data_IF_872508639604
#
_entry.id   IF_872508639604
#
_cell.length_a   1.000
_cell.length_b   1.000
_cell.length_c   1.000
_cell.angle_alpha   90.00
_cell.angle_beta   90.00
_cell.angle_gamma   90.00
#
_symmetry.space_group_name_H-M   'P 1'
#
loop_
_entity.id
_entity.type
_entity.pdbx_description
1 polymer ?
#
# COMPACT_ATOMS: atom_id res chain seq x y z
N UNK A 1 -2.17 -1.10 -1.35
CA UNK A 1 -2.49 -2.42 -1.06
C UNK A 1 -3.89 -2.83 -0.71
N UNK A 2 -4.96 -3.94 -1.23
CA UNK A 2 -5.84 -4.63 -0.33
C UNK A 2 -5.85 -6.21 -0.32
N UNK A 3 -6.42 -6.84 0.54
CA UNK A 3 -6.56 -7.88 0.53
C UNK A 3 -8.11 -8.71 1.47
N UNK A 4 -8.92 -9.38 0.98
CA UNK A 4 -9.43 -10.19 2.17
C UNK A 4 -10.78 -9.51 1.36
N UNK A 5 -11.09 -8.58 0.72
CA UNK A 5 -12.01 -8.30 0.71
C UNK A 5 -13.60 -8.77 0.62
N UNK A 6 -14.50 -9.11 1.15
CA UNK A 6 -15.65 -9.59 1.62
C UNK A 6 -16.90 -9.39 1.70
N UNK A 7 -17.66 -9.12 0.93
CA UNK A 7 -19.34 -8.67 1.25
C UNK A 7 -20.16 -9.38 0.37
N UNK A 8 -21.20 -9.55 1.61
CA UNK A 8 -22.40 -10.06 0.60
C UNK A 8 -23.86 -9.46 0.37
N UNK A 9 -23.54 -8.28 0.28
CA UNK A 9 -24.54 -7.23 0.19
C UNK A 9 -24.17 -7.29 -1.75
N UNK A 10 -25.78 -6.37 -1.94
CA UNK A 10 -26.12 -6.65 -3.24
C UNK A 10 -25.63 -5.38 -4.37
N UNK A 11 -24.58 -4.62 -3.20
CA UNK A 11 -24.08 -3.38 -3.78
C UNK A 11 -22.88 -4.32 -4.33
N UNK A 12 -22.10 -2.96 -5.16
CA UNK A 12 -20.96 -2.84 -5.80
C UNK A 12 -19.74 -2.54 -4.71
N UNK A 13 -18.79 -3.31 -4.93
CA UNK A 13 -17.81 -2.51 -3.62
C UNK A 13 -16.59 -2.46 -4.59
N UNK A 14 -15.99 -1.14 -4.29
CA UNK A 14 -15.18 -0.13 -4.60
C UNK A 14 -13.81 -0.04 -3.92
N UNK A 15 -13.10 0.30 -4.75
CA UNK A 15 -11.78 0.98 -3.86
C UNK A 15 -11.11 2.17 -4.52
N UNK A 16 -11.47 3.24 -4.14
CA UNK A 16 -11.49 4.36 -4.61
C UNK A 16 -9.46 4.67 -4.81
N UNK A 17 -9.41 4.82 -5.95
CA UNK A 17 -8.08 5.67 -5.67
C UNK A 17 -7.57 6.97 -5.79
N UNK A 18 -8.66 7.56 -6.72
CA UNK A 18 -8.56 9.01 -6.30
C UNK A 18 -9.85 9.66 -6.28
N UNK A 19 -10.32 10.57 -5.92
CA UNK A 19 -11.22 11.61 -6.77
C UNK A 19 -10.98 12.96 -6.03
N UNK A 20 -11.14 14.22 -6.97
CA UNK A 20 -10.51 15.13 -7.31
C UNK A 20 -11.11 16.18 -8.07
N UNK A 21 -10.70 17.44 -8.53
CA UNK A 21 -10.97 18.64 -8.86
C UNK A 21 -10.37 17.98 -10.40
N UNK A 22 -11.29 18.04 -11.35
CA UNK A 22 -10.52 17.73 -12.75
C UNK A 22 -9.77 19.10 -13.60
N UNK A 23 -8.31 18.53 -13.45
CA UNK A 23 -7.71 19.26 -13.83
C UNK A 23 -6.43 18.93 -15.09
N UNK A 24 -6.63 20.02 -16.37
CA UNK A 24 -5.26 19.23 -17.45
C UNK A 24 -6.66 17.74 -18.06
N UNK A 25 -5.46 17.38 -18.72
CA UNK A 25 -6.08 16.05 -19.62
C UNK A 25 -5.97 14.64 -18.57
N UNK A 26 -6.44 13.91 -19.18
CA UNK A 26 -6.87 12.47 -18.69
C UNK A 26 -5.65 11.64 -19.97
N UNK A 27 -5.08 10.66 -19.02
CA UNK A 27 -4.66 9.65 -20.17
C UNK A 27 -4.54 8.63 -19.74
N UNK A 28 -4.48 7.32 -20.33
CA UNK A 28 -4.78 5.90 -20.08
C UNK A 28 -3.95 5.23 -20.88
N UNK A 29 -2.83 4.54 -20.55
CA UNK A 29 -2.52 3.37 -21.26
C UNK A 29 -2.85 1.86 -20.92
N UNK A 30 -3.22 1.50 -22.19
CA UNK A 30 -3.22 0.05 -22.46
C UNK A 30 -2.47 -0.96 -23.03
N UNK A 31 -2.01 -2.57 -23.04
CA UNK A 31 -1.46 -2.69 -24.19
C UNK A 31 -0.59 -1.79 -24.98
N UNK A 32 0.42 -1.34 -24.59
CA UNK A 32 1.19 -0.41 -25.54
C UNK A 32 0.49 0.52 -26.31
N UNK A 33 -0.48 1.11 -25.92
CA UNK A 33 -1.63 2.24 -26.38
C UNK A 33 -1.46 3.12 -25.42
N UNK A 34 -1.45 4.26 -25.95
CA UNK A 34 -1.86 5.88 -25.11
C UNK A 34 -2.89 6.04 -25.61
N UNK A 35 -4.03 6.29 -25.20
CA UNK A 35 -5.02 7.23 -25.02
C UNK A 35 -5.28 8.49 -24.55
N UNK A 36 -5.71 9.41 -25.01
CA UNK A 36 -6.39 10.43 -24.03
C UNK A 36 -7.67 10.51 -23.83
N UNK A 37 -8.82 10.48 -23.17
CA UNK A 37 -9.77 10.67 -22.97
C UNK A 37 -10.50 11.62 -22.86
N UNK A 38 -11.76 12.07 -23.52
CA UNK A 38 -12.49 12.80 -23.05
C UNK A 38 -13.33 12.78 -22.15
N UNK A 39 -14.49 13.73 -21.56
CA UNK A 39 -15.09 13.56 -20.46
C UNK A 39 -16.52 12.31 -20.54
N UNK A 40 -16.22 11.64 -19.44
CA UNK A 40 -17.30 10.73 -19.37
C UNK A 40 -17.56 9.45 -18.29
N UNK A 41 -17.72 8.72 -18.58
CA UNK A 41 -18.10 7.23 -17.58
C UNK A 41 -17.15 6.41 -18.39
N UNK A 42 -15.93 5.28 -17.66
CA UNK A 42 -15.78 4.23 -18.59
C UNK A 42 -15.37 3.12 -17.53
N UNK A 43 -15.64 2.00 -18.35
CA UNK A 43 -15.13 0.80 -17.38
C UNK A 43 -13.73 0.72 -18.45
N UNK A 44 -12.89 0.22 -17.59
CA UNK A 44 -11.34 0.36 -18.32
C UNK A 44 -10.85 -1.19 -17.49
N UNK A 45 -10.54 -2.25 -18.51
CA UNK A 45 -9.80 -3.43 -18.50
C UNK A 45 -8.23 -3.28 -19.55
N UNK A 46 -7.48 -4.48 -18.55
CA UNK A 46 -6.30 -4.35 -18.93
C UNK A 46 -5.47 -3.14 -19.13
N UNK A 47 -5.83 -2.38 -18.11
CA UNK A 47 -4.95 -1.32 -18.08
C UNK A 47 -3.38 -1.20 -17.38
N UNK A 48 -2.37 -0.66 -18.22
CA UNK A 48 -1.28 -0.38 -17.05
C UNK A 48 -1.03 0.71 -16.09
N UNK A 49 -1.09 1.85 -16.81
CA UNK A 49 -1.82 3.04 -15.72
C UNK A 49 -2.55 4.09 -16.18
N UNK A 50 -3.16 5.10 -15.27
CA UNK A 50 -3.74 6.01 -15.87
C UNK A 50 -2.85 7.38 -15.39
N UNK A 51 -3.02 8.57 -15.75
CA UNK A 51 -2.37 9.27 -15.72
C UNK A 51 -3.19 10.89 -15.43
N UNK A 52 -3.38 11.56 -14.55
CA UNK A 52 -3.90 13.00 -14.26
C UNK A 52 -3.22 13.66 -13.52
N UNK A 53 -3.62 15.03 -13.85
CA UNK A 53 -2.97 15.92 -12.76
C UNK A 53 -1.40 15.82 -11.91
N UNK A 54 -0.47 15.55 -12.59
CA UNK A 54 0.75 14.96 -12.38
C UNK A 54 1.22 13.71 -11.73
N UNK A 55 -0.11 13.10 -11.73
CA UNK A 55 0.26 12.02 -10.51
C UNK A 55 -0.23 10.90 -11.38
N UNK A 56 1.01 9.56 -11.37
CA UNK A 56 0.72 8.18 -12.18
C UNK A 56 -0.12 7.35 -11.16
N UNK A 57 -0.90 6.29 -12.22
CA UNK A 57 -1.71 5.66 -11.37
C UNK A 57 -1.59 3.97 -11.49
N UNK A 58 -0.42 2.92 -11.22
CA UNK A 58 0.04 2.32 -11.72
C UNK A 58 -0.94 1.11 -11.00
N UNK A 59 -1.12 -0.04 -12.13
CA UNK A 59 -2.03 -1.47 -11.85
C UNK A 59 -0.47 -2.36 -11.43
N UNK A 60 -0.39 -3.17 -9.83
CA UNK A 60 0.44 -3.84 -9.92
C UNK A 60 0.51 -5.72 -10.20
N UNK A 61 -1.02 -5.53 -10.41
CA UNK A 61 -1.44 -6.92 -10.56
C UNK A 61 -2.98 -6.35 -11.58
N UNK A 62 -3.21 -7.32 -12.47
CA UNK A 62 -4.59 -6.60 -13.05
C UNK A 62 -5.97 -6.74 -12.49
N UNK A 63 -6.70 -5.15 -12.81
CA UNK A 63 -7.42 -5.34 -12.31
C UNK A 63 -8.46 -4.44 -12.90
N UNK A 64 -9.62 -4.01 -12.70
CA UNK A 64 -11.14 -3.72 -13.75
C UNK A 64 -11.08 -2.32 -12.70
N UNK A 65 -10.68 -1.43 -13.20
CA UNK A 65 -11.03 -0.04 -13.05
C UNK A 65 -12.42 0.62 -13.71
N UNK A 66 -12.74 1.40 -12.82
CA UNK A 66 -13.92 2.73 -13.26
C UNK A 66 -13.13 3.80 -12.83
N UNK A 67 -13.78 4.65 -14.43
CA UNK A 67 -13.13 6.14 -14.65
C UNK A 67 -14.16 6.82 -15.00
N UNK A 68 -14.60 7.88 -14.05
CA UNK A 68 -15.45 9.19 -14.64
C UNK A 68 -14.66 10.41 -14.74
N UNK A 69 -15.01 10.97 -15.56
CA UNK A 69 -14.47 12.57 -14.96
C UNK A 69 -15.50 13.36 -15.91
N UNK A 70 -15.87 14.79 -15.67
CA UNK A 70 -16.93 15.59 -15.98
C UNK A 70 -17.63 16.43 -14.77
N UNK A 71 -18.66 17.19 -15.30
CA UNK A 71 -19.52 17.91 -14.04
C UNK A 71 -20.39 17.06 -13.33
N UNK A 72 -20.24 17.48 -12.11
CA UNK A 72 -20.72 17.24 -10.93
C UNK A 72 -21.12 18.04 -9.99
N UNK A 73 -23.06 17.78 -9.63
CA UNK A 73 -23.35 18.54 -9.25
C UNK A 73 -23.94 18.20 -7.32
N UNK A 74 -24.05 19.27 -6.69
CA UNK A 74 -24.37 19.23 -5.36
C UNK A 74 -24.53 20.05 -4.94
N UNK A 75 -25.04 20.44 -3.45
CA UNK A 75 -25.29 21.19 -2.79
C UNK A 75 -25.19 21.00 -1.21
N UNK A 76 -24.76 22.19 -0.11
CA UNK A 76 -23.92 22.22 0.96
C UNK A 76 -25.24 21.79 1.69
N UNK A 77 -26.68 22.31 1.58
CA UNK A 77 -27.67 21.54 2.65
C UNK A 77 -27.78 19.90 2.11
N UNK A 78 -27.20 19.44 1.32
CA UNK A 78 -27.05 17.97 1.14
C UNK A 78 -26.69 17.56 2.38
N UNK A 79 -25.33 17.65 2.69
CA UNK A 79 -24.52 17.21 3.35
C UNK A 79 -24.27 17.87 4.94
N UNK A 80 -24.21 19.13 4.87
CA UNK A 80 -24.99 20.07 6.21
C UNK A 80 -26.26 20.51 6.17
N UNK A 81 -27.07 19.96 7.22
CA UNK A 81 -28.75 20.55 7.69
C UNK A 81 -28.76 21.96 8.44
N UNK A 82 -28.07 22.70 8.64
CA UNK A 82 -28.13 23.57 9.35
C UNK A 82 -28.49 24.79 9.01
N UNK A 83 -29.42 25.74 8.98
CA UNK A 83 -29.91 26.96 8.64
C UNK A 83 -29.26 28.06 7.74
N UNK A 84 -28.19 28.33 7.92
CA UNK A 84 -27.42 28.96 7.43
C UNK A 84 -26.64 28.02 5.73
N UNK A 85 -26.93 27.17 6.24
CA UNK A 85 -25.97 26.07 4.52
C UNK A 85 -26.84 26.95 3.35
N UNK A 86 -25.26 27.59 1.79
CA UNK A 86 -26.22 27.71 0.97
C UNK A 86 -27.03 26.48 0.74
N UNK A 87 -28.29 27.15 -0.09
CA UNK A 87 -28.99 26.34 -0.65
C UNK A 87 -28.87 25.91 -1.90
N UNK A 88 -27.72 26.99 -2.70
CA UNK A 88 -27.96 26.60 -4.20
C UNK A 88 -26.98 25.75 -4.52
N UNK A 89 -27.31 24.80 -5.48
CA UNK A 89 -26.53 23.77 -6.17
C UNK A 89 -24.78 24.54 -6.87
N UNK A 90 -24.51 23.40 -6.62
CA UNK A 90 -22.89 23.89 -7.03
C UNK A 90 -22.23 22.90 -7.70
N UNK A 91 -21.40 23.24 -9.24
CA UNK A 91 -21.19 22.54 -10.21
C UNK A 91 -20.16 22.80 -10.39
N UNK A 92 -18.82 21.16 -10.27
CA UNK A 92 -17.59 21.04 -10.75
C UNK A 92 -17.25 20.45 -11.31
N UNK A 93 -16.26 20.35 -12.73
CA UNK A 93 -15.69 19.32 -12.85
C UNK A 93 -14.40 18.55 -11.91
N UNK A 94 -15.19 16.99 -11.84
CA UNK A 94 -14.42 16.30 -10.93
C UNK A 94 -13.70 14.72 -11.55
N UNK A 95 -12.90 14.27 -10.90
CA UNK A 95 -12.31 12.92 -11.43
C UNK A 95 -12.10 11.93 -10.44
N UNK A 96 -12.94 10.98 -11.16
CA UNK A 96 -12.62 10.02 -9.95
C UNK A 96 -12.02 8.75 -10.81
N UNK A 97 -11.28 7.69 -9.81
CA UNK A 97 -10.73 6.51 -10.22
C UNK A 97 -11.18 5.30 -8.82
N UNK A 98 -11.60 4.62 -9.36
CA UNK A 98 -11.40 3.72 -8.64
C UNK A 98 -11.42 1.69 -9.15
N UNK A 99 -11.26 1.50 -8.54
CA UNK A 99 -10.95 -0.58 -8.23
C UNK A 99 -12.47 -0.76 -8.43
N UNK A 100 -13.12 -1.70 -9.24
CA UNK A 100 -14.34 -2.42 -9.36
C UNK A 100 -14.17 -3.90 -8.96
N UNK A 101 -14.42 -4.04 -7.56
CA UNK A 101 -14.56 -5.27 -6.89
C UNK A 101 -15.86 -6.29 -7.81
N UNK A 102 -16.82 -5.59 -7.82
CA UNK A 102 -18.12 -5.76 -7.81
C UNK A 102 -19.07 -6.11 -6.72
N UNK A 103 -20.43 -6.90 -7.11
CA UNK A 103 -20.99 -6.88 -5.89
C UNK A 103 -20.88 -8.85 -5.53
N UNK A 104 -21.05 -8.61 -4.39
CA UNK A 104 -21.28 -10.17 -3.84
C UNK A 104 -19.78 -11.18 -3.60
N UNK A 105 -18.80 -10.11 -3.32
CA UNK A 105 -17.23 -10.18 -3.74
C UNK A 105 -16.73 -11.16 -2.73
N UNK A 106 -15.93 -12.17 -2.31
CA UNK A 106 -14.90 -13.04 -1.69
C UNK A 106 -14.03 -12.63 -1.79
N UNK A 107 -13.05 -12.62 -1.01
CA UNK A 107 -11.62 -12.77 -0.55
C UNK A 107 -10.84 -12.24 -1.69
N UNK A 108 -11.38 -10.67 -2.62
CA UNK A 108 -11.17 -9.98 -3.33
C UNK A 108 -9.93 -9.24 -2.51
N UNK A 109 -8.72 -8.63 -3.80
CA UNK A 109 -7.39 -7.87 -3.52
C UNK A 109 -7.26 -7.00 -4.43
N UNK A 110 -6.55 -6.06 -4.23
CA UNK A 110 -6.29 -4.90 -5.20
C UNK A 110 -4.68 -4.72 -5.00
N UNK A 111 -3.93 -4.03 -6.02
CA UNK A 111 -2.56 -3.43 -5.30
C UNK A 111 -2.41 -2.64 -6.41
N UNK A 112 -2.12 -1.16 -6.13
CA UNK A 112 -1.79 0.29 -7.17
C UNK A 112 -0.76 1.06 -6.61
N UNK A 113 0.28 1.67 -7.44
CA UNK A 113 1.20 2.64 -7.10
C UNK A 113 0.68 3.88 -7.40
N UNK A 114 0.95 5.09 -6.73
CA UNK A 114 0.59 6.59 -6.69
C UNK A 114 2.27 6.86 -7.33
N UNK A 115 2.37 7.14 -8.12
CA UNK A 115 3.56 8.31 -8.57
C UNK A 115 3.12 9.69 -8.58
N UNK A 116 3.24 10.20 -7.40
CA UNK A 116 3.08 11.90 -7.72
C UNK A 116 3.86 12.77 -8.11
N UNK A 117 3.70 14.24 -8.61
CA UNK A 117 4.35 15.13 -9.17
C UNK A 117 5.24 14.62 -10.65
N UNK A 118 4.82 13.72 -11.19
CA UNK A 118 5.15 13.20 -12.34
C UNK A 118 4.55 13.70 -13.65
N UNK A 119 5.47 14.13 -14.72
CA UNK A 119 4.55 14.80 -15.88
C UNK A 119 4.45 13.23 -16.38
N UNK A 120 3.32 13.38 -17.52
CA UNK A 120 3.59 12.25 -18.03
C UNK A 120 4.58 11.54 -19.03
N UNK A 121 5.33 12.36 -19.38
CA UNK A 121 6.67 11.55 -20.05
C UNK A 121 7.64 10.88 -18.86
N UNK A 122 7.77 11.40 -17.71
CA UNK A 122 8.12 10.82 -16.62
C UNK A 122 7.20 9.75 -16.06
N UNK A 123 5.84 9.28 -16.46
CA UNK A 123 5.18 8.35 -16.25
C UNK A 123 5.19 7.07 -16.77
N UNK A 124 5.59 7.56 -18.68
CA UNK A 124 5.55 6.43 -19.27
C UNK A 124 7.08 5.78 -19.33
N UNK A 125 8.20 6.65 -18.61
CA UNK A 125 9.10 5.77 -17.97
C UNK A 125 9.33 5.35 -16.89
N UNK A 126 8.34 5.68 -16.78
CA UNK A 126 8.40 4.73 -14.90
C UNK A 126 8.19 3.23 -15.26
N UNK A 127 9.54 2.47 -14.36
CA UNK A 127 8.95 0.50 -14.47
C UNK A 127 8.87 0.62 -13.21
N UNK A 128 7.26 0.45 -13.14
CA UNK A 128 6.96 -0.14 -11.28
C UNK A 128 7.50 -1.37 -11.32
N UNK A 129 6.94 -2.05 -12.46
CA UNK A 129 7.34 -3.72 -12.03
C UNK A 129 8.96 -4.01 -11.58
N UNK A 130 9.93 -3.00 -12.39
CA UNK A 130 11.15 -3.12 -11.86
C UNK A 130 11.40 -2.54 -10.49
N UNK A 131 11.06 -1.50 -9.87
CA UNK A 131 11.17 -0.63 -8.58
C UNK A 131 10.78 -1.48 -7.42
N UNK A 132 9.24 -2.11 -7.54
CA UNK A 132 8.73 -2.43 -6.83
C UNK A 132 7.95 -3.92 -6.69
N UNK A 133 8.34 -4.69 -5.78
CA UNK A 133 7.92 -6.26 -5.90
C UNK A 133 6.61 -6.50 -4.94
N UNK A 134 5.55 -7.05 -5.02
CA UNK A 134 4.78 -7.57 -4.08
C UNK A 134 5.11 -8.93 -3.72
N UNK A 135 5.70 -8.80 -2.51
CA UNK A 135 6.48 -10.12 -1.98
C UNK A 135 5.21 -10.84 -0.97
N UNK A 136 3.99 -10.63 -0.78
CA UNK A 136 2.58 -11.06 0.00
C UNK A 136 1.19 -9.81 -0.17
N UNK A 137 0.27 -10.28 -0.42
CA UNK A 137 -1.20 -9.71 -0.31
C UNK A 137 -1.97 -10.81 0.15
N UNK A 138 -2.24 -10.58 1.65
CA UNK A 138 -2.88 -11.67 1.87
C UNK A 138 -3.31 -11.36 3.46
N UNK A 139 -4.93 -11.79 3.89
CA UNK A 139 -5.25 -11.52 4.98
C UNK A 139 -4.11 -11.44 6.06
N UNK A 140 -3.19 -12.39 6.08
CA UNK A 140 -2.56 -12.26 7.63
C UNK A 140 -1.16 -11.24 7.02
N UNK A 141 -0.29 -11.27 6.19
CA UNK A 141 0.59 -10.68 5.51
C UNK A 141 0.36 -9.36 4.29
N UNK A 142 0.83 -8.26 4.45
CA UNK A 142 0.87 -7.48 3.17
C UNK A 142 2.27 -6.93 3.33
N UNK A 143 2.96 -7.33 2.34
CA UNK A 143 4.60 -6.88 2.33
C UNK A 143 5.24 -6.46 0.81
N UNK A 144 5.66 -5.50 0.41
CA UNK A 144 6.19 -5.06 -1.01
C UNK A 144 7.94 -4.91 -0.14
N UNK A 145 8.65 -5.06 -1.45
CA UNK A 145 10.24 -4.29 -1.61
C UNK A 145 10.25 -3.65 -2.75
N UNK A 146 11.36 -2.88 -2.34
CA UNK A 146 11.56 -1.49 -2.97
C UNK A 146 13.43 -1.92 -3.77
N UNK A 147 13.05 -2.28 -4.80
CA UNK A 147 14.33 -3.24 -5.30
C UNK A 147 15.64 -2.17 -4.79
N UNK A 148 15.48 -0.60 -5.52
CA UNK A 148 16.44 0.22 -6.10
C UNK A 148 16.63 0.76 -4.13
N UNK A 149 15.84 1.02 -3.73
CA UNK A 149 16.21 1.54 -2.35
C UNK A 149 16.42 0.78 -1.03
N UNK A 150 16.76 -1.04 -1.84
CA UNK A 150 16.71 -1.91 -0.79
C UNK A 150 16.01 -2.43 0.20
N UNK A 151 14.99 -1.70 0.52
CA UNK A 151 14.22 -1.49 1.20
C UNK A 151 12.80 -2.69 1.64
N UNK A 152 12.17 -3.03 2.40
CA UNK A 152 11.28 -4.05 2.78
C UNK A 152 10.29 -3.20 3.31
N UNK A 153 9.05 -3.58 2.93
CA UNK A 153 8.27 -2.74 3.62
C UNK A 153 7.36 -4.12 4.50
N UNK A 154 6.49 -4.87 5.74
CA UNK A 154 5.55 -5.65 5.89
C UNK A 154 4.82 -5.16 7.03
N UNK A 155 3.47 -5.26 7.03
CA UNK A 155 2.47 -6.01 7.99
C UNK A 155 2.02 -7.01 7.88
N UNK A 156 2.32 -7.53 9.10
CA UNK A 156 2.22 -8.99 9.83
C UNK A 156 0.62 -8.58 10.69
N UNK A 157 -0.50 -9.00 9.89
CA UNK A 157 -1.31 -9.08 10.88
C UNK A 157 -2.04 -9.93 11.72
N UNK A 158 -1.23 -11.42 11.23
CA UNK A 158 -1.12 -12.75 12.36
C UNK A 158 -0.09 -13.22 12.48
N UNK A 159 0.55 -13.32 13.00
CA UNK A 159 1.97 -14.05 12.80
C UNK A 159 1.93 -15.07 11.48
N UNK A 160 3.63 -15.03 11.36
CA UNK A 160 3.91 -15.64 9.75
C UNK A 160 5.24 -15.67 9.68
N UNK A 161 5.48 -16.11 8.25
CA UNK A 161 6.64 -16.21 7.59
C UNK A 161 6.51 -15.53 6.33
N UNK A 162 7.98 -14.70 6.10
CA UNK A 162 7.95 -13.56 4.64
C UNK A 162 8.81 -13.65 4.69
N UNK A 163 9.39 -14.57 3.16
CA UNK A 163 10.04 -14.53 2.31
C UNK A 163 10.96 -12.97 1.70
N UNK A 164 11.58 -12.26 2.00
CA UNK A 164 12.45 -11.30 1.50
C UNK A 164 13.47 -10.82 0.76
N UNK A 165 13.50 -12.21 0.06
CA UNK A 165 14.16 -11.84 -1.42
C UNK A 165 15.94 -12.70 -1.17
N UNK A 166 16.62 -12.97 -1.91
CA UNK A 166 17.70 -13.47 -1.98
C UNK A 166 18.10 -14.99 -1.09
N UNK A 167 17.03 -15.49 -0.74
CA UNK A 167 17.20 -16.66 0.58
C UNK A 167 17.08 -15.47 1.79
N UNK A 168 16.48 -14.86 1.98
CA UNK A 168 16.95 -14.36 3.31
C UNK A 168 14.83 -14.28 3.89
N UNK A 169 14.50 -14.48 4.86
CA UNK A 169 12.95 -14.47 5.18
C UNK A 169 13.63 -14.73 7.19
N UNK A 170 12.04 -13.99 7.16
CA UNK A 170 11.28 -13.03 8.85
C UNK A 170 10.62 -13.87 9.01
N UNK A 171 10.32 -14.32 10.26
CA UNK A 171 9.37 -14.97 10.78
C UNK A 171 9.01 -14.03 11.87
N UNK A 172 7.75 -13.76 11.91
CA UNK A 172 6.80 -13.16 13.17
C UNK A 172 6.25 -13.49 13.56
N UNK A 173 6.03 -13.77 14.88
CA UNK A 173 5.19 -14.53 15.83
C UNK A 173 4.04 -14.54 16.19
N UNK A 174 3.36 -12.89 15.86
CA UNK A 174 2.41 -12.18 16.14
C UNK A 174 2.49 -11.10 15.00
N UNK A 175 1.32 -10.10 15.63
CA UNK A 175 0.68 -8.86 14.35
C UNK A 175 2.08 -7.78 15.15
N UNK A 176 2.34 -7.09 13.98
CA UNK A 176 3.39 -6.04 13.93
C UNK A 176 3.85 -5.04 12.43
N UNK A 177 4.46 -4.27 12.62
CA UNK A 177 4.75 -3.49 11.29
C UNK A 177 6.30 -3.73 11.69
N UNK A 178 6.84 -3.76 10.44
CA UNK A 178 8.49 -4.13 9.87
C UNK A 178 8.93 -3.40 8.82
N UNK A 179 9.89 -2.10 8.64
CA UNK A 179 10.57 -1.88 7.67
C UNK A 179 11.98 -2.02 7.75
N UNK A 180 12.47 -2.88 6.85
CA UNK A 180 13.57 -3.19 6.64
C UNK A 180 14.51 -2.36 5.65
N UNK A 181 15.85 -1.85 5.74
CA UNK A 181 17.04 -1.40 5.15
C UNK A 181 17.94 -2.83 5.09
N UNK A 182 18.28 -3.12 3.49
CA UNK A 182 19.29 -3.98 3.32
C UNK A 182 20.51 -3.64 2.57
N UNK A 183 21.69 -4.26 3.44
CA UNK A 183 22.71 -4.02 2.59
C UNK A 183 23.41 -4.96 2.16
N UNK A 184 23.09 -5.41 0.50
CA UNK A 184 23.52 -6.52 -0.13
C UNK A 184 22.17 -7.71 0.72
N UNK A 185 22.87 -8.82 1.20
CA UNK A 185 21.45 -9.83 1.74
C UNK A 185 22.05 -9.76 3.45
N UNK A 186 21.66 -8.79 3.95
CA UNK A 186 22.13 -8.23 5.22
C UNK A 186 21.23 -7.51 5.44
N UNK A 187 20.58 -7.68 7.28
CA UNK A 187 19.93 -6.53 7.95
C UNK A 187 20.35 -5.42 8.21
N UNK A 188 20.67 -4.32 7.44
CA UNK A 188 21.88 -2.86 7.93
C UNK A 188 20.73 -2.54 8.77
N UNK A 189 19.16 -2.31 8.67
CA UNK A 189 18.85 -1.18 9.70
C UNK A 189 17.27 -2.01 10.03
N UNK A 190 16.17 -1.66 10.90
CA UNK A 190 14.98 -2.34 10.85
C UNK A 190 13.94 -1.31 11.52
N UNK A 191 12.68 -0.75 11.77
CA UNK A 191 12.28 -0.38 12.38
C UNK A 191 11.09 -1.26 12.55
N UNK A 192 10.40 -1.23 14.06
CA UNK A 192 9.31 -2.38 14.44
C UNK A 192 8.39 -1.76 15.10
N UNK A 193 6.86 -1.89 14.71
CA UNK A 193 6.23 -1.17 15.91
C UNK A 193 4.88 -2.05 16.01
N UNK A 194 3.83 -1.72 16.94
CA UNK A 194 2.82 -2.42 17.40
C UNK A 194 1.74 -1.65 17.45
N UNK A 195 0.84 -1.35 15.96
CA UNK A 195 0.11 -0.54 15.67
C UNK A 195 -2.16 -0.58 16.63
N UNK A 196 -1.66 -2.03 17.09
CA UNK A 196 -1.95 -2.75 17.82
C UNK A 196 -2.41 -1.30 19.22
N UNK A 197 -1.07 -1.32 19.84
CA UNK A 197 -0.69 -0.63 21.11
C UNK A 197 -0.88 -1.63 22.43
N UNK A 198 -1.14 -2.55 22.54
CA UNK A 198 -1.30 -3.98 23.32
C UNK A 198 0.33 -4.76 23.64
N UNK A 199 1.04 -5.10 22.60
CA UNK A 199 2.19 -5.48 23.08
C UNK A 199 3.34 -4.97 23.90
N UNK A 200 4.27 -5.37 24.54
CA UNK A 200 5.32 -4.77 25.25
C UNK A 200 6.72 -5.17 24.56
N UNK A 201 6.29 -6.32 23.86
CA UNK A 201 7.44 -7.01 22.71
C UNK A 201 7.02 -7.52 21.39
N UNK A 202 7.85 -7.46 20.40
CA UNK A 202 7.43 -8.45 19.07
C UNK A 202 8.82 -9.31 19.52
N UNK A 203 8.61 -10.74 18.90
CA UNK A 203 9.35 -11.47 18.77
C UNK A 203 9.94 -11.90 17.09
N UNK A 204 11.51 -11.85 16.53
CA UNK A 204 10.77 -12.36 15.19
C UNK A 204 12.21 -13.50 15.14
N UNK A 205 12.56 -14.09 13.81
CA UNK A 205 13.39 -14.94 13.58
C UNK A 205 13.53 -14.63 11.83
N UNK A 206 15.27 -14.34 11.96
CA UNK A 206 15.52 -14.61 10.27
C UNK A 206 16.55 -15.22 10.01
N UNK A 207 16.36 -15.85 9.22
CA UNK A 207 17.35 -17.11 8.66
C UNK A 207 18.81 -16.90 8.40
N UNK A 208 19.56 -15.66 8.95
CA UNK A 208 21.15 -15.03 9.01
C UNK A 208 21.30 -14.63 9.95
N UNK A 209 22.48 -14.67 10.22
CA UNK A 209 22.90 -13.90 11.31
C UNK A 209 23.04 -12.31 11.70
N UNK A 210 22.24 -11.61 12.31
CA UNK A 210 21.96 -10.12 12.62
C UNK A 210 22.62 -9.72 13.57
N UNK A 211 23.55 -8.58 12.69
CA UNK A 211 24.68 -7.92 13.79
C UNK A 211 24.05 -6.46 13.76
N UNK A 212 23.15 -6.32 14.47
CA UNK A 212 22.63 -4.77 15.04
C UNK A 212 22.59 -5.08 16.92
N UNK A 213 23.21 -3.75 17.38
CA UNK A 213 23.02 -3.44 18.42
C UNK A 213 21.99 -2.39 19.06
N UNK A 214 21.24 -2.55 20.23
CA UNK A 214 19.77 -1.89 20.79
C UNK A 214 20.22 -2.32 22.18
N UNK A 215 19.87 -1.20 22.68
CA UNK A 215 19.23 -1.72 24.31
C UNK A 215 17.87 -2.01 24.38
N UNK A 216 16.97 -2.03 23.68
CA UNK A 216 15.77 -2.89 23.39
C UNK A 216 15.55 -4.24 22.35
N UNK A 217 16.87 -4.12 21.47
CA UNK A 217 17.24 -5.15 21.55
C UNK A 217 17.53 -6.76 21.54
N UNK A 218 17.20 -7.77 21.75
CA UNK A 218 18.15 -8.91 22.58
C UNK A 218 18.01 -9.71 20.88
N UNK A 219 19.05 -9.94 20.50
CA UNK A 219 19.70 -11.49 19.33
C UNK A 219 20.11 -12.38 20.03
N UNK A 220 19.36 -13.65 19.34
CA UNK A 220 20.56 -15.04 20.10
C UNK A 220 20.79 -15.51 18.80
N UNK A 221 21.83 -15.68 18.51
CA UNK A 221 22.34 -16.72 17.50
C UNK A 221 22.71 -18.13 17.12
N UNK A 222 21.90 -18.69 16.71
CA UNK A 222 21.82 -20.30 16.91
C UNK A 222 22.61 -21.01 15.23
N UNK A 223 23.90 -21.11 15.51
CA UNK A 223 24.54 -21.63 14.37
C UNK A 223 24.21 -22.88 13.63
N UNK A 224 24.10 -23.91 14.45
CA UNK A 224 23.53 -25.04 13.63
C UNK A 224 21.93 -25.14 13.04
N UNK A 225 21.12 -24.36 13.38
CA UNK A 225 19.97 -24.31 12.76
C UNK A 225 20.01 -22.85 11.56
N UNK A 226 21.09 -22.21 11.74
CA UNK A 226 21.23 -20.47 10.77
C UNK A 226 19.79 -19.94 11.31
N UNK A 227 19.39 -19.25 12.69
CA UNK A 227 18.58 -19.12 12.79
C UNK A 227 18.86 -17.68 14.01
N UNK A 228 18.74 -16.28 13.58
CA UNK A 228 18.93 -15.64 14.83
C UNK A 228 17.23 -15.08 15.51
N UNK A 229 17.43 -15.60 16.65
CA UNK A 229 16.13 -15.39 17.45
C UNK A 229 15.90 -13.75 17.75
N UNK A 230 15.35 -12.75 17.43
CA UNK A 230 15.37 -11.26 17.36
C UNK A 230 14.26 -11.09 18.87
N UNK A 231 14.22 -10.26 20.01
CA UNK A 231 13.39 -9.85 20.70
C UNK A 231 13.25 -8.26 21.04
N UNK A 232 12.49 -7.49 20.57
CA UNK A 232 12.59 -6.20 20.51
C UNK A 232 11.27 -5.88 21.62
N UNK A 233 11.93 -4.98 22.29
CA UNK A 233 10.76 -4.13 23.15
C UNK A 233 9.89 -2.87 23.11
N UNK A 234 8.99 -3.20 22.78
CA UNK A 234 8.35 -2.07 22.23
C UNK A 234 8.13 -0.51 23.62
N UNK A 235 7.69 0.33 23.10
CA UNK A 235 7.24 1.15 23.42
C UNK A 235 5.52 1.08 24.18
N UNK A 236 5.76 1.90 25.60
CA UNK A 236 4.49 0.72 26.48
C UNK A 236 3.58 2.99 26.52
N UNK A 237 2.66 2.73 27.56
CA UNK A 237 1.77 3.91 27.92
C UNK A 237 1.64 4.99 26.44
N UNK A 238 1.83 5.98 27.04
CA UNK A 238 1.43 7.36 26.29
C UNK A 238 2.00 7.45 24.65
N UNK A 239 3.34 5.85 24.84
CA UNK A 239 4.19 6.22 23.61
C UNK A 239 3.73 4.96 22.73
N UNK A 240 2.49 4.08 23.36
CA UNK A 240 2.87 2.99 22.87
C UNK A 240 2.31 3.17 20.95
N UNK A 241 2.73 2.04 20.30
CA UNK A 241 2.50 2.23 18.54
C UNK A 241 3.94 3.16 18.52
N UNK A 242 4.43 3.75 19.07
CA UNK A 242 5.53 4.44 18.53
C UNK A 242 6.39 3.16 17.97
N UNK A 243 7.10 3.60 16.70
CA UNK A 243 8.16 2.51 16.25
C UNK A 243 9.43 2.58 16.98
N UNK A 244 10.16 1.75 16.97
CA UNK A 244 11.68 0.90 17.74
C UNK A 244 12.52 1.20 16.37
N UNK A 245 13.63 2.00 15.96
CA UNK A 245 14.78 2.25 15.20
C UNK A 245 15.70 1.25 15.25
N UNK A 246 16.16 0.59 15.13
CA UNK A 246 17.42 -0.27 14.99
C UNK A 246 18.56 -0.54 14.23
N UNK A 247 19.80 -0.46 14.57
CA UNK A 247 21.18 -0.32 13.39
C UNK A 247 21.29 1.08 13.08
N UNK A 248 20.99 2.34 13.85
CA UNK A 248 21.68 3.58 13.97
C UNK A 248 23.07 4.05 14.25
#
# INVERSE_FOLDING_TARGET
MGTGIDSKGKQEVFTTLNQLLLSGKVHVQSNQELKTLERGDYALEDIDWVHHDRVGYFLLQPENLGLAFGEVTGSWTGINKQTRAPQEDVSKDVFSLWVNHGANVREENYAYLVLPNASLEETKAYRSNDQIEILSNTPAIQAVRHNQLLQVQANFYKAGKLNIGNGLEITMDGPGLLLIHLDGNKIAKMAVSDPSRKLSKIHLQVNSQVDLQDDKLSIDWNAESWLSDLTVKLPEGEFAGISVILGD
#
